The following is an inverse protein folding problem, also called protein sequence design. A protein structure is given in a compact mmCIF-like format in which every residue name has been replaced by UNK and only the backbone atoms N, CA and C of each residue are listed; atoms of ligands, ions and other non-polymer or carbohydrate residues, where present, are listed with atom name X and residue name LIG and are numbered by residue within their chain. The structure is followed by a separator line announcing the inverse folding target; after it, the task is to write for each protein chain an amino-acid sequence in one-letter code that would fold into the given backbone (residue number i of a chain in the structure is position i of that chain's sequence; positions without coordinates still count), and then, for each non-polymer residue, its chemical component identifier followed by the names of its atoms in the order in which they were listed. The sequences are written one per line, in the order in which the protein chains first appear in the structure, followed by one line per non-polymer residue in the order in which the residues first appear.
data_IF_141330953513
#
_entry.id   IF_141330953513
#
_cell.length_a   1.000
_cell.length_b   1.000
_cell.length_c   1.000
_cell.angle_alpha   90.00
_cell.angle_beta   90.00
_cell.angle_gamma   90.00
#
_symmetry.space_group_name_H-M   'P 1'
#
loop_
_entity.id
_entity.type
_entity.pdbx_description
1 polymer ?
#
# COMPACT_ATOMS: atom_id res chain seq x y z
N UNK A 1 17.13 84.69 -4.86
CA UNK A 1 18.44 83.91 -4.88
C UNK A 1 17.87 81.88 -5.15
N UNK A 2 18.21 81.58 -5.64
CA UNK A 2 17.97 80.05 -6.33
C UNK A 2 18.79 79.12 -5.88
N UNK A 3 17.88 78.36 -4.87
CA UNK A 3 19.00 77.09 -4.52
C UNK A 3 18.50 76.27 -5.75
N UNK A 4 20.10 75.83 -6.22
CA UNK A 4 20.57 74.46 -7.05
C UNK A 4 19.85 73.10 -6.11
N UNK A 5 19.20 72.02 -6.50
CA UNK A 5 18.88 71.03 -5.82
C UNK A 5 19.36 69.84 -6.40
N UNK A 6 20.28 69.22 -6.11
CA UNK A 6 21.46 68.49 -6.64
C UNK A 6 20.86 66.58 -6.18
N UNK A 7 19.88 66.18 -7.16
CA UNK A 7 19.36 64.87 -7.41
C UNK A 7 20.64 63.84 -7.16
N UNK A 8 20.53 62.79 -6.40
CA UNK A 8 21.84 62.11 -5.68
C UNK A 8 21.13 61.09 -7.01
N UNK A 9 21.63 60.60 -7.99
CA UNK A 9 21.58 59.68 -9.02
C UNK A 9 21.77 58.01 -8.46
N UNK A 10 20.50 58.00 -7.98
CA UNK A 10 21.03 56.41 -7.86
C UNK A 10 20.84 55.47 -8.53
N UNK A 11 22.23 54.89 -8.59
CA UNK A 11 22.55 53.45 -9.92
C UNK A 11 21.40 52.53 -9.50
N UNK A 12 20.76 52.54 -10.71
CA UNK A 12 20.06 51.60 -10.39
C UNK A 12 20.71 50.29 -11.06
N UNK A 13 21.06 49.20 -9.80
CA UNK A 13 21.68 48.53 -10.83
C UNK A 13 20.84 47.06 -11.05
N UNK A 14 21.23 46.72 -12.54
CA UNK A 14 20.30 46.20 -13.31
C UNK A 14 21.02 44.13 -13.03
N UNK A 15 20.33 43.07 -13.04
CA UNK A 15 20.68 42.23 -13.50
C UNK A 15 21.35 42.00 -14.95
N UNK A 16 22.14 41.56 -15.14
CA UNK A 16 22.71 41.74 -16.47
C UNK A 16 21.95 40.04 -16.78
N UNK A 17 22.33 40.05 -18.47
CA UNK A 17 21.45 38.84 -18.49
C UNK A 17 21.82 37.31 -18.67
N UNK A 18 23.42 37.54 -18.41
CA UNK A 18 23.86 36.17 -18.26
C UNK A 18 23.89 35.94 -16.77
N UNK A 19 23.64 36.72 -15.69
CA UNK A 19 23.28 36.51 -14.01
C UNK A 19 22.34 35.93 -14.56
N UNK A 20 21.07 36.20 -15.07
CA UNK A 20 19.53 35.42 -14.88
C UNK A 20 20.16 33.70 -15.63
N UNK A 21 20.56 33.67 -16.62
CA UNK A 21 20.95 32.68 -17.97
C UNK A 21 21.39 31.52 -17.11
N UNK A 22 22.77 32.14 -16.01
CA UNK A 22 23.05 30.88 -15.53
C UNK A 22 22.01 30.45 -13.87
N UNK A 23 21.44 31.19 -13.48
CA UNK A 23 20.57 30.82 -12.50
C UNK A 23 19.10 29.74 -12.74
N UNK A 24 19.21 30.16 -14.43
CA UNK A 24 18.03 29.26 -14.68
C UNK A 24 18.38 27.60 -14.92
N UNK A 25 19.98 27.70 -15.62
CA UNK A 25 20.78 26.72 -15.98
C UNK A 25 20.92 25.42 -14.47
N UNK A 26 21.11 26.49 -13.71
CA UNK A 26 21.59 25.62 -11.99
C UNK A 26 20.50 24.80 -11.77
N UNK A 27 19.27 25.96 -11.88
CA UNK A 27 17.60 25.40 -11.38
C UNK A 27 17.28 24.23 -12.27
N UNK A 28 17.63 24.41 -13.41
CA UNK A 28 17.54 22.96 -14.40
C UNK A 28 18.45 21.61 -14.12
N UNK A 29 19.67 21.93 -13.98
CA UNK A 29 20.23 20.54 -13.41
C UNK A 29 19.84 20.25 -11.65
N UNK A 30 19.38 21.30 -10.64
CA UNK A 30 19.12 20.83 -9.69
C UNK A 30 17.64 20.07 -9.69
N UNK A 31 16.66 20.17 -10.85
CA UNK A 31 15.26 19.94 -11.00
C UNK A 31 14.86 18.83 -11.51
N UNK A 32 16.34 18.36 -12.19
CA UNK A 32 16.15 17.40 -13.03
C UNK A 32 16.68 16.41 -12.02
N UNK A 33 17.59 16.44 -11.18
CA UNK A 33 18.27 15.30 -10.29
C UNK A 33 16.75 15.07 -9.40
N UNK A 34 16.38 16.29 -8.88
CA UNK A 34 15.00 16.10 -7.56
C UNK A 34 13.88 15.28 -8.32
N UNK A 35 13.92 14.96 -9.64
CA UNK A 35 12.26 14.36 -10.32
C UNK A 35 12.52 13.32 -10.31
N UNK A 36 14.02 12.67 -10.53
CA UNK A 36 14.47 11.08 -10.17
C UNK A 36 13.58 10.87 -9.02
N UNK A 37 14.29 11.55 -8.07
CA UNK A 37 14.39 10.77 -7.02
C UNK A 37 13.10 10.33 -6.32
N UNK A 38 11.89 11.68 -6.87
CA UNK A 38 10.41 11.92 -6.04
C UNK A 38 9.77 10.09 -6.58
N UNK A 39 9.60 9.78 -7.53
CA UNK A 39 9.27 8.96 -8.01
C UNK A 39 9.45 7.37 -7.67
N UNK A 40 10.88 6.92 -7.22
CA UNK A 40 11.28 5.87 -5.97
C UNK A 40 10.10 6.14 -4.49
N UNK A 41 10.62 7.59 -4.28
CA UNK A 41 10.14 8.20 -2.66
C UNK A 41 8.29 7.74 -2.97
N UNK A 42 8.06 8.30 -3.52
CA UNK A 42 6.25 8.06 -3.68
C UNK A 42 6.04 6.79 -3.78
N UNK A 43 6.22 5.64 -4.78
CA UNK A 43 6.56 4.17 -4.46
C UNK A 43 6.32 3.74 -3.15
N UNK A 44 7.61 4.02 -2.17
CA UNK A 44 7.88 3.46 -1.59
C UNK A 44 6.81 3.56 0.22
N UNK A 45 6.02 5.51 -0.43
CA UNK A 45 4.94 5.83 0.56
C UNK A 45 3.73 5.18 0.43
N UNK A 46 3.93 5.20 -0.92
CA UNK A 46 2.18 4.06 -1.11
C UNK A 46 2.54 2.59 -0.73
N UNK A 47 4.09 1.97 -0.54
CA UNK A 47 3.95 0.52 0.36
C UNK A 47 4.14 0.45 1.68
N UNK A 48 4.27 1.29 2.29
CA UNK A 48 4.26 1.85 3.69
C UNK A 48 2.57 1.80 3.83
N UNK A 49 1.90 2.52 3.08
CA UNK A 49 0.20 2.92 3.28
C UNK A 49 -0.36 1.10 3.32
N UNK A 50 0.15 0.81 2.27
CA UNK A 50 -0.48 -0.69 2.23
C UNK A 50 -0.07 -1.86 3.22
N UNK A 51 0.95 -1.44 3.70
CA UNK A 51 1.61 -2.52 4.95
C UNK A 51 0.82 -1.99 6.31
N UNK A 52 0.37 -1.11 6.29
CA UNK A 52 -0.19 -0.20 7.50
C UNK A 52 -1.99 -0.80 7.34
N UNK A 53 -2.34 -0.14 5.93
CA UNK A 53 -3.76 -1.06 5.86
C UNK A 53 -4.18 -2.40 6.07
N UNK A 54 -2.97 -3.32 5.87
CA UNK A 54 -3.72 -4.72 5.62
C UNK A 54 -3.15 -4.87 7.54
N UNK A 55 -1.91 -4.21 7.98
CA UNK A 55 -2.06 -4.45 9.51
C UNK A 55 -3.17 -3.87 10.44
N UNK A 56 -4.22 -2.63 9.96
CA UNK A 56 -5.14 -2.51 10.73
C UNK A 56 -6.42 -3.61 10.72
N UNK A 57 -6.20 -4.07 9.03
CA UNK A 57 -7.41 -5.15 9.04
C UNK A 57 -6.94 -6.53 9.91
N UNK A 58 -5.80 -6.57 9.73
CA UNK A 58 -5.69 -7.96 10.65
C UNK A 58 -5.79 -7.73 11.99
N UNK A 59 -5.90 -6.91 12.85
CA UNK A 59 -6.75 -6.29 13.70
C UNK A 59 -8.02 -6.52 14.25
N UNK A 60 -8.56 -6.14 12.82
CA UNK A 60 -9.80 -5.76 13.02
C UNK A 60 -10.64 -7.54 12.55
N UNK A 61 -9.85 -8.16 12.21
CA UNK A 61 -10.12 -10.40 11.88
C UNK A 61 -9.67 -10.78 13.06
N UNK A 62 -8.86 -10.35 13.87
CA UNK A 62 -8.64 -11.51 15.64
C UNK A 62 -9.73 -11.09 16.10
N UNK A 63 -10.19 -9.39 16.15
CA UNK A 63 -11.47 -9.49 16.87
C UNK A 63 -13.02 -10.18 16.38
N UNK A 64 -12.95 -10.15 15.67
CA UNK A 64 -14.02 -10.25 14.57
C UNK A 64 -13.78 -12.46 15.46
N UNK A 65 -12.37 -12.68 15.16
CA UNK A 65 -12.38 -14.35 15.20
C UNK A 65 -12.88 -14.82 16.98
N UNK A 66 -12.49 -13.72 17.69
CA UNK A 66 -13.02 -13.87 19.14
C UNK A 66 -14.51 -13.74 19.16
N UNK A 67 -15.10 -12.75 18.37
CA UNK A 67 -16.42 -12.95 18.83
C UNK A 67 -17.37 -13.90 18.23
N UNK A 68 -16.79 -14.18 16.54
CA UNK A 68 -17.45 -15.51 16.03
C UNK A 68 -17.31 -16.84 16.32
N UNK A 69 -16.90 -17.30 17.29
CA UNK A 69 -16.59 -18.68 17.26
C UNK A 69 -15.60 -19.63 16.85
N UNK A 70 -13.95 -18.52 17.03
CA UNK A 70 -13.43 -18.67 16.32
C UNK A 70 -13.17 -19.01 14.92
N UNK A 71 -13.98 -18.12 13.71
CA UNK A 71 -14.04 -18.37 12.35
C UNK A 71 -13.55 -17.21 12.16
N UNK A 72 -13.02 -16.77 10.92
CA UNK A 72 -13.16 -15.75 10.03
C UNK A 72 -14.14 -15.57 8.92
N UNK A 73 -14.68 -14.45 8.31
CA UNK A 73 -15.95 -14.55 7.37
C UNK A 73 -15.23 -14.85 6.18
N UNK A 74 -16.31 -15.98 5.79
CA UNK A 74 -16.08 -16.86 4.89
C UNK A 74 -15.64 -16.47 3.38
N UNK A 75 -14.81 -16.91 2.63
CA UNK A 75 -14.72 -16.15 1.33
C UNK A 75 -15.71 -17.31 0.55
N UNK A 76 -16.08 -17.10 -1.13
CA UNK A 76 -17.20 -17.53 -1.92
C UNK A 76 -16.39 -18.94 -2.57
N UNK A 77 -15.10 -18.66 -3.23
CA UNK A 77 -14.29 -19.42 -3.44
C UNK A 77 -13.73 -20.65 -2.35
N UNK A 78 -14.51 -21.84 -2.05
CA UNK A 78 -13.52 -22.67 -0.94
C UNK A 78 -12.97 -23.72 -1.88
N UNK A 79 -12.46 -23.62 -3.03
CA UNK A 79 -12.11 -24.55 -3.91
C UNK A 79 -11.13 -23.91 -4.57
N UNK A 80 -9.58 -24.00 -3.72
CA UNK A 80 -8.48 -23.38 -4.36
C UNK A 80 -8.41 -21.49 -4.43
N UNK A 81 -7.38 -21.33 -4.32
CA UNK A 81 -6.56 -19.81 -3.85
C UNK A 81 -7.01 -19.40 -5.36
N UNK A 82 -7.92 -19.09 -5.60
CA UNK A 82 -8.91 -18.55 -7.10
C UNK A 82 -9.51 -17.24 -6.69
N UNK A 83 -9.36 -16.89 -5.54
CA UNK A 83 -9.97 -15.03 -5.68
C UNK A 83 -10.48 -14.88 -6.71
N UNK A 84 -11.44 -14.52 -6.93
CA UNK A 84 -11.86 -13.33 -7.97
C UNK A 84 -12.14 -12.10 -6.45
N UNK A 85 -11.00 -11.36 -6.93
CA UNK A 85 -10.61 -10.52 -5.81
C UNK A 85 -11.67 -9.43 -5.29
N UNK A 86 -12.89 -9.08 -5.87
CA UNK A 86 -14.08 -8.41 -5.74
C UNK A 86 -14.46 -8.89 -5.00
N UNK A 87 -15.18 -9.63 -5.13
CA UNK A 87 -16.35 -10.67 -4.38
C UNK A 87 -16.07 -11.10 -2.94
N UNK A 88 -14.96 -11.76 -2.65
CA UNK A 88 -14.56 -11.60 -1.35
C UNK A 88 -14.10 -10.89 -0.56
N UNK A 89 -13.79 -9.31 -1.04
CA UNK A 89 -12.69 -8.22 -0.46
C UNK A 89 -14.30 -7.37 -0.06
N UNK A 90 -15.96 -7.76 -1.14
CA UNK A 90 -17.13 -7.26 -0.70
C UNK A 90 -17.58 -8.26 0.70
N UNK A 91 -17.34 -9.40 1.04
CA UNK A 91 -17.66 -10.34 2.14
C UNK A 91 -16.71 -9.41 3.12
N UNK A 92 -15.50 -9.55 3.13
CA UNK A 92 -14.85 -8.79 3.96
C UNK A 92 -15.55 -7.17 4.76
N UNK A 93 -15.83 -6.72 3.93
CA UNK A 93 -16.13 -5.47 3.86
C UNK A 93 -17.72 -5.29 4.82
N UNK A 94 -18.59 -6.76 4.11
CA UNK A 94 -20.22 -6.79 5.14
C UNK A 94 -19.57 -6.96 6.43
N UNK A 95 -18.80 -8.40 6.62
CA UNK A 95 -18.11 -8.44 8.03
C UNK A 95 -17.84 -7.74 8.83
N UNK A 96 -16.95 -6.92 8.00
CA UNK A 96 -16.26 -6.03 9.11
C UNK A 96 -16.60 -4.61 9.58
N UNK A 97 -16.99 -4.14 8.11
CA UNK A 97 -17.43 -2.92 8.06
C UNK A 97 -19.12 -2.23 8.77
N UNK A 98 -19.59 -2.96 7.79
CA UNK A 98 -21.29 -3.48 8.02
C UNK A 98 -21.73 -4.45 8.94
N UNK A 99 -21.12 -5.25 9.60
CA UNK A 99 -21.19 -6.17 10.33
C UNK A 99 -21.78 -5.79 11.72
N UNK A 100 -22.86 -6.32 12.78
CA UNK A 100 -23.45 -5.59 13.84
C UNK A 100 -22.57 -6.94 14.45
N UNK A 101 -21.36 -6.36 15.50
CA UNK A 101 -21.07 -5.60 16.41
C UNK A 101 -19.96 -5.25 14.70
N UNK A 102 -19.84 -3.95 14.57
CA UNK A 102 -18.38 -3.05 14.07
C UNK A 102 -17.24 -3.42 14.45
N UNK A 103 -16.58 -3.70 13.36
CA UNK A 103 -15.14 -4.22 13.91
C UNK A 103 -14.28 -3.04 13.18
N UNK A 104 -14.33 -2.44 11.78
CA UNK A 104 -13.77 -1.94 11.37
C UNK A 104 -14.30 -0.69 10.89
N UNK A 105 -14.42 0.12 11.98
CA UNK A 105 -15.27 1.44 10.99
C UNK A 105 -14.70 2.42 10.12
N UNK A 106 -13.13 2.56 9.86
CA UNK A 106 -12.66 3.57 9.09
C UNK A 106 -12.92 3.18 7.54
N UNK A 107 -13.60 2.04 7.45
CA UNK A 107 -13.67 1.31 6.12
C UNK A 107 -12.83 0.51 5.69
N UNK A 108 -13.11 -0.79 4.98
CA UNK A 108 -11.49 -1.15 3.98
C UNK A 108 -11.27 -0.28 2.87
N UNK A 109 -9.91 -0.16 2.63
CA UNK A 109 -8.98 0.57 2.04
C UNK A 109 -9.33 0.04 0.44
N UNK A 110 -10.17 1.29 -0.32
CA UNK A 110 -10.28 0.60 -1.88
C UNK A 110 -9.20 0.07 -2.77
N UNK A 111 -8.88 -0.80 -3.05
CA UNK A 111 -8.28 -1.24 -4.10
C UNK A 111 -8.00 -0.42 -5.13
N UNK A 112 -6.59 0.20 -5.68
CA UNK A 112 -6.43 0.94 -6.40
C UNK A 112 -6.93 1.04 -7.95
N UNK A 113 -7.37 -0.27 -7.86
CA UNK A 113 -7.92 -0.71 -9.43
C UNK A 113 -9.35 -1.16 -9.25
N UNK A 114 -10.12 -1.64 -8.45
CA UNK A 114 -11.53 -1.79 -8.11
C UNK A 114 -12.42 -1.42 -9.83
N UNK A 115 -11.89 -2.57 -10.60
CA UNK A 115 -12.64 -2.34 -12.22
C UNK A 115 -12.22 -3.05 -13.34
N UNK A 116 -10.93 -3.18 -13.64
CA UNK A 116 -10.40 -3.28 -14.57
C UNK A 116 -9.00 -4.30 -14.68
N UNK A 117 -9.24 -5.38 -14.63
CA UNK A 117 -7.85 -6.58 -14.71
C UNK A 117 -7.21 -7.08 -12.91
N UNK A 118 -7.34 -7.88 -12.46
CA UNK A 118 -7.07 -8.11 -11.38
C UNK A 118 -5.70 -8.32 -10.65
N UNK A 119 -4.83 -7.63 -11.49
CA UNK A 119 -3.40 -8.55 -11.36
C UNK A 119 -2.32 -7.24 -11.19
N UNK A 120 -2.54 -6.20 -10.36
CA UNK A 120 -1.68 -5.36 -10.02
C UNK A 120 -2.39 -4.05 -8.60
N UNK A 121 -1.48 -4.35 -7.68
CA UNK A 121 -1.67 -3.47 -6.17
C UNK A 121 -2.85 -4.13 -5.75
N UNK A 122 -3.65 -4.51 -5.47
CA UNK A 122 -4.83 -5.35 -5.32
C UNK A 122 -4.76 -5.28 -3.75
N UNK A 123 -5.87 -5.38 -3.08
CA UNK A 123 -5.86 -6.41 -1.68
C UNK A 123 -6.46 -7.76 -1.92
N UNK A 124 -6.11 -8.65 -1.43
CA UNK A 124 -7.03 -9.91 -1.72
C UNK A 124 -6.73 -10.51 0.05
N UNK A 125 -7.85 -11.07 0.23
CA UNK A 125 -8.46 -12.00 1.35
C UNK A 125 -9.17 -13.43 1.06
N UNK A 126 -8.23 -14.36 1.66
CA UNK A 126 -8.79 -15.62 1.81
C UNK A 126 -9.09 -16.13 3.32
N UNK A 127 -9.37 -17.45 3.43
CA UNK A 127 -10.04 -18.19 4.58
C UNK A 127 -9.79 -19.57 3.96
N UNK A 128 -9.28 -20.55 5.55
CA UNK A 128 -9.32 -21.44 5.25
C UNK A 128 -10.63 -22.58 5.06
N UNK A 129 -10.81 -23.62 4.89
CA UNK A 129 -11.49 -24.47 5.46
C UNK A 129 -11.48 -25.71 6.36
N UNK A 130 -12.00 -25.57 7.58
CA UNK A 130 -12.99 -24.90 8.31
C UNK A 130 -12.35 -23.39 8.26
N UNK A 131 -13.33 -22.31 8.08
CA UNK A 131 -12.54 -20.72 7.92
C UNK A 131 -11.94 -20.10 9.16
N UNK A 132 -11.25 -20.59 9.79
CA UNK A 132 -10.33 -20.69 11.40
C UNK A 132 -8.99 -19.93 11.02
N UNK A 133 -8.61 -19.51 9.69
CA UNK A 133 -7.17 -19.12 9.20
C UNK A 133 -7.29 -18.25 8.00
N UNK A 134 -6.65 -16.95 8.11
CA UNK A 134 -7.21 -16.00 7.12
C UNK A 134 -5.50 -15.49 6.37
N UNK A 135 -5.97 -15.15 5.40
CA UNK A 135 -4.70 -14.02 4.28
C UNK A 135 -5.23 -13.38 3.76
N UNK A 136 -4.36 -12.46 4.06
CA UNK A 136 -4.05 -10.70 3.12
C UNK A 136 -2.90 -10.49 2.41
N UNK A 137 -3.18 -10.23 1.12
CA UNK A 137 -1.96 -10.19 0.51
C UNK A 137 -2.33 -8.84 -0.82
N UNK A 138 -1.13 -7.93 -0.89
CA UNK A 138 -1.19 -6.73 -1.80
C UNK A 138 0.14 -7.15 -2.44
N UNK A 139 0.43 -6.27 -3.66
CA UNK A 139 1.33 -6.34 -4.56
C UNK A 139 2.18 -4.73 -4.22
N UNK A 140 3.35 -4.86 -3.47
CA UNK A 140 4.60 -3.54 -3.43
C UNK A 140 4.98 -3.39 -4.96
N UNK A 141 5.08 -1.84 -4.65
CA UNK A 141 5.60 -1.05 -5.81
C UNK A 141 6.59 -1.13 -6.13
N UNK A 142 7.55 -1.20 -4.68
CA UNK A 142 9.62 -0.30 -4.51
C UNK A 142 10.07 -2.17 -4.70
N UNK A 143 10.67 -1.74 -5.21
CA UNK A 143 12.19 -2.75 -5.57
C UNK A 143 11.12 -4.15 -6.56
N UNK A 144 11.54 -5.27 -5.77
CA UNK A 144 11.36 -6.70 -6.56
C UNK A 144 9.80 -7.16 -6.68
N UNK A 145 8.82 -5.72 -7.22
CA UNK A 145 7.45 -6.65 -7.21
C UNK A 145 6.68 -7.81 -6.12
N UNK A 146 7.49 -7.09 -5.09
CA UNK A 146 6.96 -8.43 -3.92
C UNK A 146 5.74 -8.34 -3.41
N UNK A 147 4.90 -9.04 -3.07
CA UNK A 147 4.19 -9.84 -2.56
C UNK A 147 3.65 -9.90 -1.32
N UNK A 148 3.33 -8.84 -0.72
CA UNK A 148 3.66 -8.64 0.82
C UNK A 148 2.50 -9.39 1.73
N UNK A 149 2.46 -10.13 2.47
CA UNK A 149 1.67 -11.50 3.31
C UNK A 149 0.99 -10.93 4.45
N UNK A 150 -0.17 -10.86 5.00
CA UNK A 150 -0.34 -11.00 6.76
C UNK A 150 -1.71 -11.84 6.65
N UNK A 151 -1.09 -12.83 8.10
CA UNK A 151 -1.58 -14.10 8.32
C UNK A 151 -2.12 -14.05 9.67
N UNK A 152 -2.96 -14.96 10.42
CA UNK A 152 -2.90 -14.92 11.63
C UNK A 152 -1.48 -14.98 12.56
N UNK A 153 -0.63 -16.35 11.99
CA UNK A 153 0.84 -16.47 12.48
C UNK A 153 1.96 -15.28 12.51
N UNK A 154 1.54 -14.17 11.43
CA UNK A 154 2.78 -13.37 11.01
C UNK A 154 2.41 -12.66 9.53
N UNK A 155 3.76 -12.07 9.50
CA UNK A 155 4.18 -11.00 8.23
C UNK A 155 4.86 -12.01 7.50
N UNK A 156 4.79 -11.78 5.82
CA UNK A 156 5.55 -12.62 5.23
C UNK A 156 6.02 -11.32 3.53
N UNK A 157 7.09 -11.47 3.09
CA UNK A 157 7.18 -11.43 1.57
C UNK A 157 7.39 -12.42 0.44
N UNK A 158 7.28 -12.43 -0.79
CA UNK A 158 7.92 -13.50 -1.59
C UNK A 158 7.65 -12.55 -2.83
N UNK A 159 8.80 -13.14 -3.89
CA UNK A 159 8.18 -12.52 -5.74
C UNK A 159 7.37 -13.36 -6.41
N UNK A 160 7.06 -14.38 -5.84
CA UNK A 160 6.16 -15.65 -6.41
C UNK A 160 5.03 -14.93 -6.37
N UNK A 161 3.75 -14.87 -7.85
CA UNK A 161 2.90 -13.93 -8.06
C UNK A 161 1.65 -14.84 -6.96
N UNK A 162 1.02 -13.84 -6.69
CA UNK A 162 0.04 -13.77 -5.76
C UNK A 162 -1.06 -14.54 -5.30
N UNK A 163 -1.38 -15.36 -6.75
CA UNK A 163 -3.01 -15.74 -6.81
C UNK A 163 -3.36 -16.68 -5.87
N UNK A 164 -1.92 -17.21 -5.02
CA UNK A 164 -2.17 -18.03 -4.31
C UNK A 164 -1.09 -17.53 -2.94
N UNK A 165 -1.28 -18.45 -1.98
CA UNK A 165 -0.45 -18.62 -1.32
C UNK A 165 0.68 -19.01 -0.89
N UNK A 166 1.66 -18.10 -0.37
CA UNK A 166 2.92 -18.98 -0.56
C UNK A 166 3.58 -20.56 -0.26
N UNK A 167 3.47 -21.45 -0.98
CA UNK A 167 3.62 -22.18 -0.58
C UNK A 167 4.57 -23.07 0.83
N UNK A 168 3.85 -23.52 1.39
CA UNK A 168 3.82 -23.59 2.89
C UNK A 168 2.56 -23.28 3.16
N UNK A 169 2.13 -21.95 3.24
CA UNK A 169 1.17 -21.67 4.12
C UNK A 169 -0.06 -22.28 3.49
N UNK A 170 -0.26 -23.14 2.45
CA UNK A 170 -1.01 -23.55 1.49
C UNK A 170 -1.49 -25.36 2.52
N UNK A 171 -3.03 -25.24 2.57
CA UNK A 171 -3.62 -26.42 3.73
C UNK A 171 -3.55 -28.24 3.35
N UNK A 172 -2.36 -28.17 2.77
CA UNK A 172 -1.57 -29.94 2.77
C UNK A 172 -0.87 -30.09 3.40
N UNK A 173 -0.31 -29.32 4.60
CA UNK A 173 1.18 -29.57 5.70
C UNK A 173 0.64 -28.49 6.60
N UNK A 174 -0.25 -29.38 7.81
CA UNK A 174 -0.45 -28.90 9.38
C UNK A 174 -0.57 -27.15 9.59
N UNK A 175 -1.60 -27.24 10.31
CA UNK A 175 -1.90 -26.16 10.94
C UNK A 175 -1.31 -25.90 12.11
N UNK A 176 -0.01 -24.90 11.18
CA UNK A 176 0.75 -23.95 12.28
C UNK A 176 2.18 -24.21 11.88
N UNK A 177 2.31 -24.33 10.50
CA UNK A 177 3.35 -24.12 9.81
C UNK A 177 3.38 -22.41 9.56
N UNK A 178 3.97 -21.43 10.07
CA UNK A 178 4.11 -19.99 9.67
C UNK A 178 4.34 -19.84 8.43
N UNK A 179 3.85 -19.24 7.38
CA UNK A 179 4.54 -18.96 6.19
C UNK A 179 5.61 -18.96 5.98
N UNK A 180 6.26 -19.54 4.92
CA UNK A 180 8.13 -19.34 5.20
C UNK A 180 8.10 -17.96 5.93
N UNK A 181 9.44 -17.49 6.61
CA UNK A 181 9.83 -16.42 7.20
C UNK A 181 10.71 -16.08 6.27
N UNK A 182 10.87 -15.97 5.18
CA UNK A 182 12.05 -15.24 4.61
C UNK A 182 12.55 -14.24 5.06
N UNK A 183 13.16 -14.09 5.87
CA UNK A 183 14.00 -13.00 6.70
C UNK A 183 14.84 -12.12 5.75
N UNK A 184 14.35 -11.37 5.39
CA UNK A 184 14.99 -9.84 5.38
C UNK A 184 14.66 -8.83 6.05
#
# INVERSE_FOLDING_TARGET
MPMKEERKNQANNGFTLIELLVVIAIIGILASIGLVALGGARERARDTKRQADLSSIRSALVLFFDDNSERYPPTNDQTVWSGNSLTDWSVLKSALVTGVPVYYAAGLPIPPNAGITADQHSYFYFTSTPPNHFFLSTQLESGNKYYYFVNDAGISKTTSSSTSAPQGCDSGNAPGAACPKNNL
#
